data_IF_877457457318
#
_entry.id   IF_877457457318
#
_cell.length_a   1.000
_cell.length_b   1.000
_cell.length_c   1.000
_cell.angle_alpha   90.00
_cell.angle_beta   90.00
_cell.angle_gamma   90.00
#
_symmetry.space_group_name_H-M   'P 1'
#
loop_
_entity.id
_entity.type
_entity.pdbx_description
1 polymer ?
#
# COMPACT_ATOMS: atom_id res chain seq x y z
N UNK A 1 -11.08 -11.78 3.59
CA UNK A 1 -9.92 -10.62 3.84
C UNK A 1 -9.80 -10.78 2.18
N UNK A 2 -10.20 -9.69 1.50
CA UNK A 2 -10.25 -9.88 -0.14
C UNK A 2 -8.90 -9.41 -0.61
N UNK A 3 -8.00 -8.58 -0.10
CA UNK A 3 -6.57 -8.32 -0.51
C UNK A 3 -5.95 -8.39 0.58
N UNK A 4 -4.15 -8.57 0.38
CA UNK A 4 -2.99 -8.12 1.30
C UNK A 4 -2.67 -6.98 0.91
N UNK A 5 -2.71 -6.26 2.16
CA UNK A 5 -2.69 -4.32 2.02
C UNK A 5 -1.06 -4.14 1.98
N UNK A 6 -0.41 -4.05 1.25
CA UNK A 6 1.45 -3.21 1.07
C UNK A 6 0.94 -1.93 1.50
N UNK A 7 1.78 -1.23 2.57
CA UNK A 7 1.97 0.33 2.50
C UNK A 7 3.59 0.49 2.12
N UNK A 8 3.39 1.42 1.05
CA UNK A 8 4.71 1.66 0.04
C UNK A 8 5.21 2.82 1.67
N UNK A 9 5.93 3.36 2.29
CA UNK A 9 6.67 4.16 2.99
C UNK A 9 7.48 4.93 1.82
N UNK A 10 7.61 5.91 1.56
CA UNK A 10 8.36 6.72 0.55
C UNK A 10 9.67 7.61 1.64
N UNK A 11 9.98 7.56 2.66
CA UNK A 11 11.11 7.82 3.53
C UNK A 11 10.18 8.77 4.37
N UNK A 12 9.14 8.19 5.18
CA UNK A 12 8.64 9.13 5.71
C UNK A 12 9.17 9.30 7.39
N UNK A 13 9.58 10.77 8.06
CA UNK A 13 10.68 11.11 9.31
C UNK A 13 9.26 10.99 10.36
N UNK A 14 7.79 10.50 10.48
CA UNK A 14 7.25 10.80 11.17
C UNK A 14 7.21 9.43 11.97
N UNK A 15 6.03 9.20 12.99
CA UNK A 15 6.01 8.02 13.52
C UNK A 15 4.76 7.16 13.01
N UNK A 16 4.65 7.29 10.98
CA UNK A 16 3.55 7.08 10.69
C UNK A 16 3.88 5.15 10.96
N UNK A 17 4.72 5.04 10.38
CA UNK A 17 5.38 3.33 10.42
C UNK A 17 5.47 3.25 11.74
N UNK A 18 5.69 3.62 12.88
CA UNK A 18 5.16 3.02 14.43
C UNK A 18 4.08 2.93 14.53
N UNK A 19 2.89 3.41 14.02
CA UNK A 19 2.05 3.57 14.26
C UNK A 19 1.14 2.23 13.38
N UNK A 20 1.21 2.28 12.38
CA UNK A 20 1.16 1.22 11.32
C UNK A 20 1.59 -0.27 12.08
N UNK A 21 2.65 -0.20 12.04
CA UNK A 21 2.86 -1.75 12.76
C UNK A 21 2.92 -2.20 14.09
N UNK A 22 2.14 -0.78 15.02
CA UNK A 22 1.16 -1.25 16.32
C UNK A 22 -0.03 -1.55 15.69
N UNK A 23 -0.70 -0.64 15.12
CA UNK A 23 -1.97 -0.64 15.49
C UNK A 23 -2.60 -2.11 14.24
N UNK A 24 -1.71 -1.99 12.90
CA UNK A 24 -2.35 -2.94 12.07
C UNK A 24 -0.91 -3.81 11.45
N UNK A 25 -0.97 -4.86 12.27
CA UNK A 25 0.35 -5.50 12.53
C UNK A 25 0.41 -6.81 10.98
N UNK A 26 -0.66 -6.45 10.87
CA UNK A 26 -0.83 -7.51 9.57
C UNK A 26 -1.05 -6.81 7.80
N UNK A 27 -0.35 -5.31 8.34
CA UNK A 27 -0.27 -4.42 7.09
C UNK A 27 1.36 -5.03 6.47
N UNK A 28 1.67 -5.29 5.24
CA UNK A 28 3.19 -5.50 5.10
C UNK A 28 3.51 -3.89 4.81
N UNK A 29 4.69 -3.69 5.06
CA UNK A 29 5.27 -2.45 5.25
C UNK A 29 6.77 -2.50 4.42
N UNK A 30 6.68 -1.59 3.11
CA UNK A 30 7.71 -1.95 2.15
C UNK A 30 8.22 -0.19 2.04
N UNK A 31 9.61 0.05 3.15
CA UNK A 31 10.03 1.21 3.06
C UNK A 31 11.18 1.46 2.47
N UNK A 32 10.95 2.59 1.49
CA UNK A 32 12.09 3.61 0.59
C UNK A 32 13.16 4.05 1.28
N UNK A 33 14.29 3.24 0.15
CA UNK A 33 15.20 4.40 1.12
C UNK A 33 15.22 6.09 0.97
N UNK A 34 14.81 6.41 0.12
CA UNK A 34 14.46 8.03 -0.02
C UNK A 34 13.34 8.38 -0.66
N UNK A 35 12.58 9.20 -0.32
CA UNK A 35 11.18 10.11 -1.25
C UNK A 35 12.06 10.32 -2.65
N UNK A 36 11.38 9.50 -3.72
CA UNK A 36 11.26 9.29 -4.80
C UNK A 36 10.54 10.58 -5.36
N UNK A 37 9.31 11.33 -5.00
CA UNK A 37 8.18 11.58 -5.05
C UNK A 37 7.01 10.48 -5.15
N UNK A 38 6.19 10.99 -6.30
CA UNK A 38 4.97 9.96 -6.22
C UNK A 38 5.02 8.62 -7.25
N UNK A 39 5.76 8.94 -8.18
CA UNK A 39 5.62 7.81 -9.56
C UNK A 39 7.19 7.11 -9.21
N UNK A 40 8.07 7.15 -8.49
CA UNK A 40 9.24 6.53 -8.00
C UNK A 40 9.00 6.05 -6.90
N UNK A 41 8.32 6.64 -5.91
CA UNK A 41 7.87 5.98 -4.81
C UNK A 41 6.98 4.25 -4.98
N UNK A 42 6.26 4.71 -5.79
CA UNK A 42 5.47 3.32 -6.35
C UNK A 42 6.41 2.17 -6.80
N UNK A 43 7.09 2.58 -7.52
CA UNK A 43 7.90 1.74 -8.72
C UNK A 43 8.91 0.86 -7.99
N UNK A 44 9.39 1.73 -6.68
CA UNK A 44 10.48 0.98 -6.37
C UNK A 44 9.85 0.25 -4.67
N UNK A 45 8.44 0.62 -4.39
CA UNK A 45 8.37 -0.65 -3.62
C UNK A 45 7.51 -1.76 -4.45
N UNK A 46 6.76 -1.54 -5.62
CA UNK A 46 6.18 -2.57 -6.22
C UNK A 46 7.07 -3.57 -6.81
N UNK A 47 8.33 -3.53 -6.85
CA UNK A 47 9.28 -4.68 -6.75
C UNK A 47 9.40 -5.48 -5.46
N UNK A 48 8.58 -5.37 -4.89
CA UNK A 48 8.75 -6.33 -3.70
C UNK A 48 7.21 -6.64 -3.51
N UNK A 49 6.84 -6.58 -4.31
CA UNK A 49 5.14 -7.15 -4.30
C UNK A 49 5.14 -8.16 -5.27
N UNK A 50 4.79 -9.33 -5.03
CA UNK A 50 4.49 -11.03 -5.23
C UNK A 50 3.00 -10.91 -5.13
N UNK A 51 2.15 -10.26 -5.64
CA UNK A 51 0.37 -10.68 -6.54
C UNK A 51 0.10 -10.20 -7.97
N UNK A 52 -0.53 -11.35 -8.22
CA UNK A 52 -1.09 -11.55 -9.43
C UNK A 52 -1.58 -9.96 -10.07
N UNK A 53 -2.72 -9.27 -8.70
CA UNK A 53 -3.50 -8.37 -9.33
C UNK A 53 -2.66 -7.19 -8.45
N UNK A 54 -2.59 -5.92 -9.22
CA UNK A 54 -1.89 -4.56 -8.00
C UNK A 54 -3.71 -3.58 -8.30
N UNK A 55 -3.55 -3.02 -7.08
CA UNK A 55 -4.22 -2.05 -6.71
C UNK A 55 -3.66 -1.55 -6.12
N UNK A 56 -3.41 0.21 -6.89
CA UNK A 56 -3.14 1.10 -5.97
C UNK A 56 -3.65 2.07 -5.77
N UNK A 57 -3.69 2.43 -4.34
CA UNK A 57 -4.55 3.43 -3.53
C UNK A 57 -3.74 4.54 -2.87
N UNK A 58 -4.18 5.15 -3.16
CA UNK A 58 -3.44 6.79 -2.41
C UNK A 58 -4.11 6.41 -0.39
N UNK A 59 -2.85 7.31 0.32
CA UNK A 59 -3.55 7.39 1.57
C UNK A 59 -4.65 7.93 2.06
N UNK A 60 -4.99 9.04 0.93
CA UNK A 60 -5.82 10.63 1.30
C UNK A 60 -7.15 10.44 1.25
N UNK A 61 -7.57 8.71 0.67
CA UNK A 61 -9.12 8.36 0.00
C UNK A 61 -9.54 7.65 0.97
N UNK A 62 -10.76 7.69 1.20
CA UNK A 62 -12.02 6.59 1.26
C UNK A 62 -12.66 5.65 0.55
N UNK A 63 -13.00 4.95 0.59
CA UNK A 63 -13.73 3.62 -0.23
C UNK A 63 -14.94 2.97 0.32
N UNK A 64 -16.10 2.94 -0.81
CA UNK A 64 -17.57 2.65 -0.29
C UNK A 64 -17.36 1.05 0.03
N UNK A 65 -18.15 0.41 0.81
CA UNK A 65 -18.66 -1.02 0.91
C UNK A 65 -18.26 -1.61 -0.33
N UNK A 66 -17.79 -2.57 -0.18
CA UNK A 66 -17.57 -3.29 -1.43
C UNK A 66 -17.06 -3.78 -2.44
N UNK A 67 -16.08 -2.23 -2.61
CA UNK A 67 -15.39 -1.69 -4.07
C UNK A 67 -14.75 -2.67 -4.59
N UNK A 68 -14.19 -3.39 -3.84
CA UNK A 68 -13.39 -4.36 -4.35
C UNK A 68 -14.02 -5.16 -5.58
N UNK A 69 -14.95 -5.78 -5.05
CA UNK A 69 -15.91 -6.85 -5.56
C UNK A 69 -15.96 -6.86 -7.22
N UNK A 70 -16.38 -5.84 -7.69
CA UNK A 70 -16.35 -5.71 -8.71
C UNK A 70 -15.10 -5.95 -9.86
N UNK A 71 -14.44 -4.83 -9.43
CA UNK A 71 -13.06 -5.13 -9.99
C UNK A 71 -12.43 -7.04 -9.73
N UNK A 72 -12.68 -7.49 -8.82
CA UNK A 72 -11.60 -8.95 -8.70
C UNK A 72 -12.67 -9.44 -9.99
N UNK A 73 -13.85 -9.42 -10.09
CA UNK A 73 -14.57 -10.05 -11.00
C UNK A 73 -14.52 -10.29 -12.27
N UNK A 74 -13.31 -8.90 -12.50
CA UNK A 74 -13.34 -8.88 -13.83
C UNK A 74 -11.64 -9.03 -14.48
N UNK A 75 -10.78 -9.19 -13.22
CA UNK A 75 -9.53 -10.08 -14.05
C UNK A 75 -9.37 -11.27 -13.19
#
# INVERSE_FOLDING_TARGET
>A
KEATIYVADNASTDDSILYIKRNFPEVKIIQNSSNGGYAKGYNDALQNVHETIYCLLNSDIEVTENWLQPITNVF
#
